data_IF_286087667758
#
_entry.id   IF_286087667758
#
_cell.length_a   1.000
_cell.length_b   1.000
_cell.length_c   1.000
_cell.angle_alpha   90.00
_cell.angle_beta   90.00
_cell.angle_gamma   90.00
#
_symmetry.space_group_name_H-M   'P 1'
#
loop_
_entity.id
_entity.type
_entity.pdbx_description
1 polymer ?
#
# COMPACT_ATOMS: atom_id res chain seq x y z
N UNK A 1 23.89 14.02 54.70
CA UNK A 1 23.56 13.40 54.44
C UNK A 1 22.51 13.99 53.30
N UNK A 2 23.34 14.33 52.35
CA UNK A 2 22.83 15.14 51.14
C UNK A 2 20.99 14.42 50.15
N UNK A 3 19.70 15.66 50.38
CA UNK A 3 18.81 14.97 50.18
C UNK A 3 18.18 15.99 49.49
N UNK A 4 18.85 16.37 47.71
CA UNK A 4 18.61 16.95 47.08
C UNK A 4 18.65 16.42 45.81
N UNK A 5 18.43 15.39 44.93
CA UNK A 5 18.93 14.58 43.62
C UNK A 5 17.86 13.51 43.65
N UNK A 6 16.81 14.31 44.09
CA UNK A 6 14.93 13.26 43.36
C UNK A 6 14.59 14.22 42.99
N UNK A 7 14.34 15.77 42.83
CA UNK A 7 13.03 16.42 42.38
C UNK A 7 13.24 16.66 40.77
N UNK A 8 14.28 16.69 40.63
CA UNK A 8 14.28 16.96 39.08
C UNK A 8 14.35 15.95 37.77
N UNK A 9 14.04 14.97 38.14
CA UNK A 9 13.68 13.67 37.15
C UNK A 9 12.64 13.49 37.15
N UNK A 10 11.65 14.30 38.01
CA UNK A 10 10.13 13.27 37.83
C UNK A 10 9.59 14.84 36.92
N UNK A 11 9.95 15.87 36.24
CA UNK A 11 9.64 16.95 35.16
C UNK A 11 9.77 16.31 33.84
N UNK A 12 10.52 15.37 33.15
CA UNK A 12 11.14 15.21 32.20
C UNK A 12 10.15 14.14 31.25
N UNK A 13 9.50 13.43 32.15
CA UNK A 13 8.74 11.90 31.82
C UNK A 13 6.90 12.68 31.18
N UNK A 14 6.90 13.89 31.79
CA UNK A 14 4.96 14.10 31.40
C UNK A 14 4.68 14.83 29.99
N UNK A 15 5.76 14.90 29.02
CA UNK A 15 5.65 15.53 28.36
C UNK A 15 5.39 14.67 26.48
N UNK A 16 5.83 13.60 27.06
CA UNK A 16 6.28 13.02 25.63
C UNK A 16 4.28 11.98 25.40
N UNK A 17 3.57 12.22 26.22
CA UNK A 17 2.40 11.31 25.67
C UNK A 17 1.20 11.93 24.61
N UNK A 18 1.76 13.33 24.28
CA UNK A 18 0.77 14.18 23.72
C UNK A 18 0.45 14.08 22.13
N UNK A 19 1.55 13.09 21.90
CA UNK A 19 1.61 12.93 20.28
C UNK A 19 0.87 11.67 19.55
N UNK A 20 0.24 10.47 20.74
CA UNK A 20 -0.21 9.47 19.99
C UNK A 20 -1.88 9.73 19.50
N UNK A 21 -2.12 11.64 19.38
CA UNK A 21 -3.28 11.74 18.80
C UNK A 21 -3.75 12.75 18.05
N UNK A 22 -3.59 11.71 16.77
CA UNK A 22 -3.75 12.37 15.41
C UNK A 22 -2.74 11.90 14.28
N UNK A 23 -2.90 10.46 14.11
CA UNK A 23 -3.15 9.79 13.08
C UNK A 23 -4.46 9.82 12.39
N UNK A 24 -4.88 11.00 11.86
CA UNK A 24 -6.09 10.95 11.32
C UNK A 24 -6.10 9.99 10.32
N UNK A 25 -6.81 8.89 10.55
CA UNK A 25 -7.18 8.45 9.41
C UNK A 25 -7.66 8.99 8.10
N UNK A 26 -6.82 9.70 7.83
CA UNK A 26 -6.89 10.26 6.39
C UNK A 26 -7.41 8.85 5.43
N UNK A 27 -8.64 8.92 5.33
CA UNK A 27 -9.02 7.91 4.16
C UNK A 27 -8.19 8.46 3.14
N UNK A 28 -6.74 8.01 2.92
CA UNK A 28 -5.90 7.96 1.51
C UNK A 28 -7.21 7.08 0.87
N UNK A 29 -7.97 7.42 0.45
CA UNK A 29 -8.16 6.66 -0.97
C UNK A 29 -7.38 6.02 -1.99
N UNK A 30 -6.67 5.16 -1.45
CA UNK A 30 -5.36 4.29 -1.98
C UNK A 30 -6.80 3.73 -3.23
N UNK A 31 -6.89 4.41 -4.13
CA UNK A 31 -7.35 4.01 -5.17
C UNK A 31 -6.81 2.27 -5.52
N UNK A 32 -7.67 1.55 -5.02
CA UNK A 32 -7.57 -0.14 -5.19
C UNK A 32 -7.12 -0.41 -6.74
N UNK A 33 -7.71 0.82 -7.86
CA UNK A 33 -7.36 -0.03 -8.83
C UNK A 33 -5.88 0.41 -9.10
N UNK A 34 -5.44 -0.85 -9.81
CA UNK A 34 -4.12 -1.67 -10.12
C UNK A 34 -3.85 -0.76 -11.08
N UNK A 35 -2.25 -0.41 -11.70
CA UNK A 35 -1.35 0.29 -11.95
C UNK A 35 -1.38 -0.85 -13.32
N UNK A 36 -1.80 -0.69 -14.99
CA UNK A 36 -1.81 -1.10 -16.13
C UNK A 36 -0.39 -1.71 -16.16
N UNK A 37 -0.33 -3.12 -16.56
CA UNK A 37 0.87 -3.74 -16.65
C UNK A 37 1.48 -3.05 -18.47
N UNK A 38 3.02 -3.35 -18.49
CA UNK A 38 3.25 -2.55 -20.05
C UNK A 38 3.04 -4.58 -20.45
N UNK A 39 2.43 -4.77 -21.67
CA UNK A 39 2.40 -5.84 -22.50
C UNK A 39 2.81 -5.85 -23.86
N UNK A 40 3.98 -6.52 -23.97
CA UNK A 40 4.86 -7.02 -25.19
C UNK A 40 3.99 -7.56 -26.06
N UNK A 41 3.63 -7.63 -27.34
CA UNK A 41 3.50 -8.83 -28.71
C UNK A 41 4.55 -8.65 -29.76
N UNK A 42 4.61 -9.49 -30.46
CA UNK A 42 5.45 -9.80 -31.72
C UNK A 42 4.77 -10.20 -32.91
N UNK A 43 4.61 -9.64 -34.44
CA UNK A 43 3.90 -10.39 -35.49
C UNK A 43 4.77 -11.79 -35.68
N UNK A 44 4.64 -12.72 -35.95
CA UNK A 44 5.44 -13.85 -36.54
C UNK A 44 5.32 -13.44 -38.23
N UNK A 45 6.65 -13.70 -38.72
CA UNK A 45 6.58 -13.99 -40.56
C UNK A 45 5.81 -14.51 -40.88
N UNK A 46 4.54 -15.29 -40.41
CA UNK A 46 3.57 -16.26 -41.31
C UNK A 46 2.21 -15.04 -40.90
N UNK A 47 2.45 -14.29 -40.43
CA UNK A 47 1.12 -13.16 -40.00
C UNK A 47 0.22 -13.50 -38.88
N UNK A 48 0.99 -14.34 -37.68
CA UNK A 48 0.77 -14.63 -36.76
C UNK A 48 1.03 -13.42 -35.57
N UNK A 49 0.81 -13.37 -34.40
CA UNK A 49 0.87 -12.89 -33.04
C UNK A 49 0.97 -13.59 -32.13
N UNK A 50 2.56 -13.48 -31.63
CA UNK A 50 3.05 -14.25 -30.48
C UNK A 50 3.02 -13.21 -29.27
N UNK A 51 2.58 -13.71 -28.14
CA UNK A 51 2.78 -13.25 -27.05
C UNK A 51 3.42 -13.44 -25.99
N UNK A 52 4.31 -12.81 -25.48
CA UNK A 52 5.50 -13.82 -24.68
C UNK A 52 5.11 -13.71 -23.19
N UNK A 53 5.17 -15.48 -22.82
CA UNK A 53 4.93 -15.72 -21.33
C UNK A 53 4.93 -14.63 -20.39
N UNK A 54 5.91 -14.09 -19.90
CA UNK A 54 5.64 -12.40 -19.43
C UNK A 54 4.65 -11.83 -19.89
N UNK A 55 4.48 -11.03 -20.41
CA UNK A 55 3.10 -10.51 -21.14
C UNK A 55 1.49 -11.00 -20.50
N UNK A 56 1.63 -12.21 -20.42
CA UNK A 56 0.37 -13.32 -20.02
C UNK A 56 0.13 -13.45 -18.58
N UNK A 57 1.30 -13.83 -17.97
CA UNK A 57 1.14 -13.63 -16.87
C UNK A 57 0.95 -12.17 -16.22
N UNK A 58 1.71 -11.10 -16.71
CA UNK A 58 1.47 -9.93 -15.93
C UNK A 58 -0.12 -9.53 -16.61
N UNK A 59 -0.73 -9.84 -17.60
CA UNK A 59 -1.94 -9.66 -17.79
C UNK A 59 -2.90 -10.22 -16.57
N UNK A 60 -2.72 -11.56 -16.10
CA UNK A 60 -3.68 -12.48 -15.13
C UNK A 60 -3.58 -12.01 -14.38
N UNK A 61 -1.73 -11.51 -13.53
CA UNK A 61 -1.83 -10.68 -12.24
C UNK A 61 -2.83 -9.12 -12.25
N UNK A 62 -2.83 -9.10 -13.03
CA UNK A 62 -3.77 -7.27 -13.30
C UNK A 62 -4.57 -7.51 -13.48
N UNK A 63 -5.65 -8.47 -13.90
CA UNK A 63 -6.67 -9.04 -13.58
C UNK A 63 -7.29 -9.75 -12.29
N UNK A 64 -6.30 -10.03 -11.47
CA UNK A 64 -6.67 -10.40 -10.48
C UNK A 64 -6.88 -9.09 -9.90
N UNK A 65 -5.97 -7.89 -9.41
CA UNK A 65 -5.68 -7.19 -8.73
C UNK A 65 -6.76 -6.43 -9.12
N UNK A 66 -7.50 -6.08 -10.32
CA UNK A 66 -8.94 -5.72 -10.62
C UNK A 66 -9.72 -6.38 -10.08
N UNK A 67 -9.99 -7.57 -10.08
CA UNK A 67 -11.00 -8.39 -9.02
C UNK A 67 -11.20 -8.45 -7.81
N UNK A 68 -9.64 -8.47 -7.13
CA UNK A 68 -9.94 -7.76 -5.48
C UNK A 68 -10.15 -6.82 -5.28
N UNK A 69 -9.57 -5.62 -6.32
CA UNK A 69 -9.89 -4.02 -5.59
C UNK A 69 -11.62 -4.08 -5.67
N UNK A 70 -12.28 -4.61 -7.30
CA UNK A 70 -13.50 -4.52 -7.10
C UNK A 70 -14.76 -5.47 -6.19
N UNK A 71 -13.96 -6.89 -5.74
CA UNK A 71 -14.06 -7.42 -4.50
C UNK A 71 -14.10 -7.03 -3.29
N UNK A 72 -13.06 -5.91 -2.91
CA UNK A 72 -12.97 -5.32 -1.49
C UNK A 72 -14.23 -3.90 -1.46
N UNK A 73 -14.66 -3.11 -2.67
CA UNK A 73 -15.51 -2.33 -2.85
C UNK A 73 -16.76 -2.81 -2.45
N UNK A 74 -16.99 -3.87 -2.75
CA UNK A 74 -18.57 -4.79 -2.57
C UNK A 74 -18.87 -5.32 -1.05
N UNK A 75 -17.77 -5.66 -0.14
CA UNK A 75 -17.85 -6.44 1.27
C UNK A 75 -17.70 -5.00 2.09
N UNK A 76 -17.24 -3.68 1.77
CA UNK A 76 -16.98 -2.49 2.05
C UNK A 76 -18.11 -1.58 2.67
N UNK A 77 -19.62 -2.01 2.37
CA UNK A 77 -20.99 -1.24 2.33
C UNK A 77 -21.87 -2.19 2.97
#
# INVERSE_FOLDING_TARGET
MKLKSAQWILILTASASLLAGCQLTGKTSVSCKPVAPQLEWYTTPDGGVYYPKQSFTNLNLYIEALNMCVGEYYIGL
#
